data_IF_093220144916
#
_entry.id   IF_093220144916
#
_cell.length_a   1.000
_cell.length_b   1.000
_cell.length_c   1.000
_cell.angle_alpha   90.00
_cell.angle_beta   90.00
_cell.angle_gamma   90.00
#
_symmetry.space_group_name_H-M   'P 1'
#
loop_
_entity.id
_entity.type
_entity.pdbx_description
1 polymer ?
#
# COMPACT_ATOMS: atom_id res chain seq x y z
N UNK A 1 16.69 -9.82 15.56
CA UNK A 1 15.62 -9.51 16.41
C UNK A 1 14.72 -8.81 16.22
N UNK A 2 13.81 -9.61 15.78
CA UNK A 2 12.41 -8.70 15.59
C UNK A 2 11.92 -7.62 16.98
N UNK A 3 11.08 -6.38 16.85
CA UNK A 3 10.85 -5.80 18.08
C UNK A 3 9.70 -6.09 19.09
N UNK A 4 9.02 -6.94 18.22
CA UNK A 4 7.98 -7.80 18.97
C UNK A 4 8.71 -8.45 20.15
N UNK A 5 9.99 -9.52 20.22
CA UNK A 5 10.66 -10.52 20.85
C UNK A 5 11.46 -9.38 21.59
N UNK A 6 11.73 -8.42 21.71
CA UNK A 6 12.36 -7.64 23.05
C UNK A 6 11.40 -6.54 23.80
N UNK A 7 9.98 -6.64 23.69
CA UNK A 7 9.12 -5.78 24.27
C UNK A 7 9.47 -4.45 23.67
N UNK A 8 9.92 -4.08 23.11
CA UNK A 8 10.21 -2.57 22.25
C UNK A 8 8.91 -2.50 21.50
N UNK A 9 8.20 -1.37 21.43
CA UNK A 9 6.76 -0.50 21.18
C UNK A 9 7.20 -0.61 19.80
N UNK A 10 6.48 -0.64 18.59
CA UNK A 10 6.43 -0.05 17.20
C UNK A 10 6.73 1.23 17.46
N UNK A 11 7.25 1.71 16.12
CA UNK A 11 7.30 3.34 16.02
C UNK A 11 5.79 4.00 15.83
N UNK A 12 5.82 5.02 16.27
CA UNK A 12 4.47 5.82 16.34
C UNK A 12 4.17 6.29 14.51
N UNK A 13 3.16 6.10 14.53
CA UNK A 13 2.56 6.47 12.59
C UNK A 13 1.71 7.83 13.16
N UNK A 14 1.42 8.54 11.72
CA UNK A 14 0.51 9.50 11.57
C UNK A 14 -1.11 8.62 11.71
N UNK A 15 -1.61 9.34 12.03
CA UNK A 15 -3.09 8.98 12.55
C UNK A 15 -3.87 8.77 10.90
N UNK A 16 -4.59 8.16 10.37
CA UNK A 16 -5.62 7.65 8.51
C UNK A 16 -5.97 9.30 9.31
N UNK A 17 -6.00 10.16 8.58
CA UNK A 17 -6.72 11.53 7.96
C UNK A 17 -8.55 11.17 8.22
N UNK A 18 -9.48 11.81 9.01
CA UNK A 18 -10.74 11.32 9.05
C UNK A 18 -11.28 12.75 8.73
N UNK A 19 -12.22 12.87 7.64
CA UNK A 19 -13.20 14.38 7.33
C UNK A 19 -13.85 14.60 8.35
N UNK A 20 -14.58 15.95 8.07
CA UNK A 20 -15.90 16.52 8.80
C UNK A 20 -16.95 15.41 9.27
N UNK A 21 -17.25 14.47 8.98
CA UNK A 21 -18.08 13.53 9.06
C UNK A 21 -17.58 12.13 9.35
N UNK A 22 -16.26 12.27 10.19
CA UNK A 22 -15.51 11.27 10.85
C UNK A 22 -15.51 9.79 9.33
N UNK A 23 -15.50 10.36 8.37
CA UNK A 23 -14.93 9.18 7.17
C UNK A 23 -13.76 9.00 7.07
N UNK A 24 -13.43 8.30 6.85
CA UNK A 24 -12.14 7.81 6.06
C UNK A 24 -11.76 9.28 4.77
N UNK A 25 -10.86 10.48 5.02
CA UNK A 25 -10.48 10.88 4.13
C UNK A 25 -9.64 10.57 2.47
N UNK A 26 -9.94 10.66 1.74
CA UNK A 26 -9.02 9.69 0.53
C UNK A 26 -8.87 10.90 -0.40
N UNK A 27 -7.56 10.78 -0.95
CA UNK A 27 -6.87 11.52 -2.17
C UNK A 27 -7.91 11.33 -3.35
N UNK A 28 -7.63 12.18 -4.40
CA UNK A 28 -7.52 12.05 -5.73
C UNK A 28 -7.65 10.63 -6.28
N UNK A 29 -6.75 9.58 -6.24
CA UNK A 29 -6.14 8.55 -6.56
C UNK A 29 -7.40 7.28 -5.46
N UNK A 30 -7.93 7.77 -4.44
CA UNK A 30 -9.04 6.71 -3.59
C UNK A 30 -8.48 6.27 -2.98
N UNK A 31 -6.67 6.70 -2.77
CA UNK A 31 -6.40 5.92 -1.40
C UNK A 31 -6.72 6.48 -0.09
N UNK A 32 -6.72 6.39 1.44
CA UNK A 32 -6.66 6.89 2.41
C UNK A 32 -5.52 8.25 2.51
N UNK A 33 -5.76 9.26 3.07
CA UNK A 33 -4.85 10.39 3.52
C UNK A 33 -4.07 9.98 4.99
N UNK A 34 -3.02 10.50 5.09
CA UNK A 34 -2.32 10.12 6.61
C UNK A 34 -1.86 8.19 6.78
N UNK A 35 -1.80 8.21 7.68
CA UNK A 35 -1.49 6.66 8.13
C UNK A 35 -0.02 6.30 7.76
N UNK A 36 0.90 5.02 7.51
CA UNK A 36 1.72 4.79 7.45
C UNK A 36 1.70 4.39 5.59
N UNK A 37 2.15 5.15 4.61
CA UNK A 37 2.87 5.13 3.44
C UNK A 37 3.29 3.80 2.67
N UNK A 38 2.94 2.88 2.68
CA UNK A 38 3.41 1.54 1.90
C UNK A 38 3.82 1.87 0.89
N UNK A 39 5.00 1.41 -0.16
CA UNK A 39 5.17 0.90 -1.24
C UNK A 39 3.72 1.09 -2.47
N UNK A 40 2.65 0.12 -1.95
CA UNK A 40 1.51 -0.38 -2.34
C UNK A 40 0.58 0.59 -2.44
N UNK A 41 0.90 1.94 -1.55
CA UNK A 41 -0.01 3.33 -1.52
C UNK A 41 0.39 4.53 -2.20
N UNK A 42 1.82 4.53 -1.96
CA UNK A 42 2.44 5.57 -3.06
C UNK A 42 3.11 5.22 -3.85
N UNK A 43 2.99 3.65 -4.78
CA UNK A 43 3.71 4.04 -5.90
C UNK A 43 2.30 2.72 -6.63
N UNK A 44 1.01 2.81 -6.23
CA UNK A 44 -0.12 1.87 -6.32
C UNK A 44 -0.06 1.89 -7.92
N UNK A 45 0.03 0.39 -7.58
CA UNK A 45 -0.60 -0.70 -9.56
C UNK A 45 -2.17 -1.25 -9.13
N UNK A 46 -2.79 -0.82 -7.90
CA UNK A 46 -3.96 -1.30 -7.58
C UNK A 46 -4.39 -0.45 -6.49
N UNK A 47 -5.90 -0.29 -6.53
CA UNK A 47 -6.81 0.62 -5.20
C UNK A 47 -7.11 -0.54 -4.47
N UNK A 48 -6.51 -0.31 -3.01
CA UNK A 48 -7.27 -1.32 -1.91
C UNK A 48 -7.57 0.33 -0.97
N UNK A 49 -9.43 0.22 -0.73
CA UNK A 49 -9.92 1.15 -0.34
C UNK A 49 -10.13 0.56 1.39
N UNK A 50 -9.34 -0.26 1.81
CA UNK A 50 -9.85 -0.70 3.29
C UNK A 50 -11.08 -0.91 3.56
N UNK A 51 -12.50 -0.62 2.67
CA UNK A 51 -13.51 -1.14 3.18
C UNK A 51 -13.83 -2.20 2.50
N UNK A 52 -14.71 -2.98 3.56
CA UNK A 52 -15.36 -4.43 2.86
C UNK A 52 -16.50 -4.57 3.17
N UNK A 53 -17.30 -5.49 2.56
CA UNK A 53 -18.84 -5.48 2.00
C UNK A 53 -19.08 -6.62 1.91
N UNK A 54 -20.29 -7.26 2.05
CA UNK A 54 -20.88 -8.72 1.72
C UNK A 54 -21.35 -8.32 -0.07
N UNK A 55 -21.08 -9.25 -0.70
CA UNK A 55 -20.83 -9.56 -2.37
C UNK A 55 -22.05 -10.09 -2.49
N UNK A 56 -23.26 -9.69 -1.56
CA UNK A 56 -24.83 -10.53 -2.38
C UNK A 56 -24.85 -11.24 -1.44
N UNK A 57 -26.37 -12.21 -1.57
CA UNK A 57 -27.14 -13.22 -1.17
C UNK A 57 -25.64 -14.42 -1.11
N UNK A 58 -25.62 -15.35 -0.33
CA UNK A 58 -24.69 -16.39 -0.20
C UNK A 58 -23.67 -16.07 -0.61
N UNK A 59 -22.94 -14.87 -0.67
CA UNK A 59 -21.40 -14.12 -0.07
C UNK A 59 -21.13 -13.30 1.22
N UNK A 60 -21.98 -13.79 2.02
CA UNK A 60 -21.72 -13.09 3.07
C UNK A 60 -20.52 -12.69 3.55
N UNK A 61 -19.68 -13.69 4.04
CA UNK A 61 -18.07 -13.76 3.91
C UNK A 61 -17.54 -13.27 3.25
N UNK A 62 -17.38 -12.93 2.07
CA UNK A 62 -16.79 -11.42 0.91
C UNK A 62 -16.17 -10.53 2.05
N UNK A 63 -16.87 -9.93 3.15
CA UNK A 63 -16.62 -8.75 3.98
C UNK A 63 -14.89 -9.49 4.66
N UNK A 64 -14.57 -10.62 4.38
CA UNK A 64 -13.33 -11.18 4.88
C UNK A 64 -11.99 -10.47 4.10
N UNK A 65 -12.17 -10.31 2.76
CA UNK A 65 -11.62 -10.57 1.92
C UNK A 65 -10.86 -9.03 2.00
N UNK A 66 -11.43 -8.05 1.97
CA UNK A 66 -11.00 -6.60 1.61
C UNK A 66 -11.66 -6.04 0.53
N UNK A 67 -10.59 -5.17 0.13
CA UNK A 67 -11.07 -4.53 -1.50
C UNK A 67 -9.67 -4.21 -1.93
N UNK A 68 -9.66 -4.86 -3.27
CA UNK A 68 -8.57 -5.10 -4.15
C UNK A 68 -9.01 -4.77 -5.47
N UNK A 69 -8.36 -3.71 -6.77
CA UNK A 69 -9.16 -3.55 -7.89
C UNK A 69 -7.48 -2.71 -8.68
N UNK A 70 -7.24 -4.19 -9.25
CA UNK A 70 -6.03 -3.84 -10.29
C UNK A 70 -6.14 -2.83 -11.11
N UNK A 71 -5.24 -1.65 -11.45
CA UNK A 71 -5.33 -0.96 -12.39
C UNK A 71 -4.92 -1.51 -13.65
N UNK A 72 -5.48 -0.98 -14.88
CA UNK A 72 -5.22 -1.13 -16.08
C UNK A 72 -4.32 -0.98 -16.94
N UNK A 73 -3.51 -1.57 -17.61
CA UNK A 73 -2.09 -1.12 -18.27
C UNK A 73 -2.25 0.30 -18.86
N UNK A 74 -3.34 0.86 -18.95
CA UNK A 74 -3.22 2.51 -19.90
C UNK A 74 -3.10 3.08 -18.40
N UNK A 75 -4.06 2.84 -17.32
CA UNK A 75 -3.68 3.59 -16.28
C UNK A 75 -1.77 3.27 -15.28
N UNK A 76 -1.74 2.46 -15.61
CA UNK A 76 -0.34 1.69 -15.48
C UNK A 76 0.93 2.78 -15.99
N UNK A 77 1.13 2.32 -17.49
CA UNK A 77 1.66 3.11 -18.20
C UNK A 77 1.57 4.61 -18.27
N UNK A 78 0.61 5.32 -17.91
CA UNK A 78 0.78 6.81 -17.94
C UNK A 78 1.31 7.03 -16.20
N UNK A 79 1.07 5.89 -15.36
CA UNK A 79 2.08 6.66 -13.90
C UNK A 79 3.31 6.26 -14.24
N UNK A 80 3.43 5.28 -14.58
CA UNK A 80 4.81 3.66 -14.63
C UNK A 80 5.28 4.09 -16.08
N UNK A 81 6.00 5.41 -16.86
CA UNK A 81 6.32 5.29 -18.84
C UNK A 81 7.25 4.52 -18.92
N UNK A 82 8.36 4.25 -17.40
CA UNK A 82 9.78 3.12 -17.75
C UNK A 82 9.79 2.29 -16.26
N UNK A 83 9.93 0.93 -16.56
CA UNK A 83 10.74 -0.06 -15.47
C UNK A 83 11.70 0.91 -14.52
N UNK A 84 12.20 1.64 -14.99
CA UNK A 84 13.39 2.28 -13.72
C UNK A 84 12.74 3.16 -13.27
N UNK A 85 11.75 4.12 -13.67
CA UNK A 85 11.48 5.04 -12.81
C UNK A 85 10.56 4.24 -11.52
N UNK A 86 9.67 2.83 -12.18
CA UNK A 86 8.20 2.43 -11.19
C UNK A 86 9.31 1.84 -10.16
N UNK A 87 10.53 1.31 -10.11
CA UNK A 87 11.33 0.13 -9.55
C UNK A 87 12.39 1.56 -8.83
N UNK A 88 12.41 2.29 -9.44
CA UNK A 88 13.20 3.41 -8.04
C UNK A 88 11.97 4.67 -7.15
N UNK A 89 10.76 4.38 -7.90
CA UNK A 89 9.84 4.61 -6.71
C UNK A 89 9.34 3.85 -5.71
N UNK A 90 9.40 3.10 -5.99
CA UNK A 90 9.53 1.77 -4.93
C UNK A 90 10.28 1.27 -4.30
N UNK A 91 11.46 1.42 -4.49
CA UNK A 91 12.91 1.73 -3.78
C UNK A 91 12.63 2.42 -2.55
N UNK A 92 12.34 3.63 -3.51
CA UNK A 92 12.29 4.90 -2.37
C UNK A 92 11.76 5.20 -1.01
N UNK A 93 10.25 4.21 -1.57
CA UNK A 93 9.33 4.28 -0.13
C UNK A 93 9.66 3.24 0.44
N UNK A 94 10.34 2.18 0.44
CA UNK A 94 10.66 0.70 0.83
C UNK A 94 11.89 1.45 1.89
N UNK A 95 12.88 2.07 1.69
CA UNK A 95 14.38 2.47 2.21
C UNK A 95 13.59 4.13 2.79
N UNK A 96 12.19 4.60 2.69
CA UNK A 96 12.04 5.49 4.10
C UNK A 96 11.26 4.31 4.97
N UNK A 97 10.77 4.20 4.50
CA UNK A 97 9.61 2.94 5.36
C UNK A 97 10.79 1.94 6.19
N UNK A 98 11.69 1.97 5.87
CA UNK A 98 12.78 0.68 6.79
C UNK A 98 13.62 1.90 7.94
N UNK A 99 13.75 3.07 7.37
CA UNK A 99 14.52 4.20 8.10
C UNK A 99 13.45 4.29 8.85
N UNK A 100 11.85 4.33 9.06
CA UNK A 100 11.06 5.01 10.24
C UNK A 100 10.87 3.87 10.94
N UNK A 101 11.30 2.72 10.81
CA UNK A 101 10.67 1.28 11.48
C UNK A 101 9.62 0.74 10.88
N UNK A 102 8.55 1.59 9.97
CA UNK A 102 7.25 0.32 9.62
C UNK A 102 7.70 -0.75 9.48
N UNK A 103 8.79 -0.95 8.20
CA UNK A 103 8.75 -2.36 7.35
C UNK A 103 9.71 -2.68 7.90
N UNK A 104 10.28 -4.18 8.23
CA UNK A 104 11.62 -5.14 8.45
C UNK A 104 12.37 -4.72 7.03
N UNK A 105 13.27 -5.38 7.12
CA UNK A 105 14.42 -5.69 5.98
C UNK A 105 13.97 -6.64 5.18
N UNK A 106 13.37 -7.66 5.42
CA UNK A 106 12.78 -8.80 5.10
C UNK A 106 11.67 -8.43 4.42
N UNK A 107 10.59 -7.80 4.56
CA UNK A 107 9.74 -7.43 4.17
C UNK A 107 9.83 -6.48 2.93
N UNK A 108 10.35 -5.40 3.05
CA UNK A 108 11.55 -4.98 1.88
C UNK A 108 12.20 -5.27 0.88
N UNK A 109 12.91 -6.47 1.32
CA UNK A 109 13.17 -7.38 0.02
C UNK A 109 12.41 -8.15 -0.79
N UNK A 110 10.97 -8.18 0.15
CA UNK A 110 10.06 -8.99 -1.04
C UNK A 110 9.32 -8.23 -1.51
N UNK A 111 9.02 -6.43 -1.09
CA UNK A 111 8.31 -5.92 -1.76
C UNK A 111 8.72 -5.47 -3.01
N UNK A 112 9.96 -5.14 -2.98
CA UNK A 112 11.18 -4.86 -3.96
C UNK A 112 11.62 -6.06 -5.02
N UNK A 113 10.96 -7.09 -5.07
CA UNK A 113 11.61 -8.59 -5.05
C UNK A 113 10.05 -8.35 -5.98
N UNK A 114 8.87 -8.12 -5.59
CA UNK A 114 7.60 -8.88 -6.02
C UNK A 114 7.61 -7.32 -7.04
N UNK A 115 8.01 -5.91 -6.55
CA UNK A 115 7.79 -5.12 -7.84
C UNK A 115 8.90 -5.16 -9.19
N UNK A 116 9.91 -6.23 -8.96
CA UNK A 116 11.35 -6.57 -10.02
C UNK A 116 10.12 -7.11 -10.90
N UNK A 117 9.42 -8.55 -10.53
CA UNK A 117 8.84 -9.42 -10.96
C UNK A 117 7.36 -9.27 -11.72
N UNK A 118 6.72 -7.78 -11.29
CA UNK A 118 5.31 -7.27 -12.17
C UNK A 118 5.18 -6.73 -12.89
N UNK A 119 6.42 -6.50 -13.98
CA UNK A 119 6.34 -6.15 -15.22
C UNK A 119 5.96 -5.02 -15.80
N UNK A 120 5.80 -4.08 -14.68
CA UNK A 120 5.25 -2.52 -14.43
C UNK A 120 6.00 -1.47 -15.29
N UNK A 121 5.88 -1.34 -16.34
CA UNK A 121 7.05 -0.02 -16.62
C UNK A 121 7.96 -0.72 -18.29
N UNK A 122 7.78 -2.26 -18.67
CA UNK A 122 8.20 -2.15 -19.61
C UNK A 122 9.23 -3.89 -18.96
#
# INVERSE_FOLDING_TARGET
MGRARTGTPPPAAERITRDGQGRIARGADGHALGGIRLSQVEVPTALNTGANRPDGPGNEFCVLFGSHAPYDDDRLAELYPTRAGYLAAVTRVELRNLRDGYITRADSARNRREAALSGIGG
#
